data_IF_054155703918
#
_entry.id   IF_054155703918
#
_cell.length_a   1.000
_cell.length_b   1.000
_cell.length_c   1.000
_cell.angle_alpha   90.00
_cell.angle_beta   90.00
_cell.angle_gamma   90.00
#
_symmetry.space_group_name_H-M   'P 1'
#
loop_
_entity.id
_entity.type
_entity.pdbx_description
1 polymer ?
#
# COMPACT_ATOMS: atom_id res chain seq x y z
N UNK A 1 -31.42 4.55 -7.33
CA UNK A 1 -30.95 4.55 -6.69
C UNK A 1 -29.36 5.64 -7.25
N UNK A 2 -28.93 6.70 -6.12
CA UNK A 2 -28.18 7.15 -6.53
C UNK A 2 -27.18 6.17 -5.15
N UNK A 3 -25.73 5.94 -5.52
CA UNK A 3 -25.30 5.02 -4.15
C UNK A 3 -23.82 5.76 -4.42
N UNK A 4 -23.35 6.88 -3.48
CA UNK A 4 -22.31 7.27 -2.96
C UNK A 4 -21.34 6.74 -2.35
N UNK A 5 -19.99 5.96 -2.60
CA UNK A 5 -18.88 5.56 -2.56
C UNK A 5 -17.62 6.58 -2.29
N UNK A 6 -16.86 5.61 -1.15
CA UNK A 6 -15.70 6.66 -1.22
C UNK A 6 -14.29 5.45 -2.01
N UNK A 7 -12.98 5.90 -2.75
CA UNK A 7 -12.08 5.15 -3.35
C UNK A 7 -11.57 4.44 -1.90
N UNK A 8 -11.29 4.97 -0.78
CA UNK A 8 -10.94 3.95 0.64
C UNK A 8 -11.58 3.59 0.72
N UNK A 9 -12.85 2.93 0.74
CA UNK A 9 -13.99 1.96 0.63
C UNK A 9 -13.76 1.07 -0.51
N UNK A 10 -13.81 1.40 -1.56
CA UNK A 10 -13.99 0.13 -3.19
C UNK A 10 -12.52 0.64 -3.47
N UNK A 11 -11.41 0.32 -4.18
CA UNK A 11 -10.48 1.02 -4.90
C UNK A 11 -11.06 0.79 -6.21
N UNK A 12 -10.30 1.82 -7.10
CA UNK A 12 -10.80 2.12 -8.66
C UNK A 12 -10.51 0.92 -9.39
N UNK A 13 -9.38 -0.09 -9.16
CA UNK A 13 -9.37 -1.31 -10.04
C UNK A 13 -10.54 -2.20 -9.75
N UNK A 14 -10.86 -2.15 -8.21
CA UNK A 14 -12.20 -3.31 -7.98
C UNK A 14 -13.53 -2.22 -8.85
N UNK A 15 -13.51 -1.10 -8.65
CA UNK A 15 -15.18 -0.65 -9.33
C UNK A 15 -14.85 -1.02 -10.76
N UNK A 16 -13.82 -1.16 -11.76
CA UNK A 16 -13.71 -1.41 -12.83
C UNK A 16 -13.83 -2.78 -13.07
N UNK A 17 -13.45 -3.75 -12.11
CA UNK A 17 -13.84 -5.33 -12.46
C UNK A 17 -15.65 -5.54 -12.07
N UNK A 18 -16.16 -4.86 -10.93
CA UNK A 18 -17.35 -4.39 -10.64
C UNK A 18 -17.99 -4.50 -12.31
N UNK A 19 -18.11 -2.83 -12.45
CA UNK A 19 -18.41 -2.41 -14.05
C UNK A 19 -18.47 -3.57 -14.99
N UNK A 20 -16.64 -4.06 -14.86
CA UNK A 20 -17.04 -4.90 -16.20
C UNK A 20 -18.22 -6.42 -16.50
N UNK A 21 -18.06 -7.08 -15.03
CA UNK A 21 -18.79 -8.32 -14.35
C UNK A 21 -20.19 -8.00 -14.66
N UNK A 22 -20.39 -6.50 -14.22
CA UNK A 22 -21.82 -6.30 -14.03
C UNK A 22 -22.85 -5.83 -15.44
N UNK A 23 -22.12 -5.53 -16.33
CA UNK A 23 -22.47 -4.87 -17.81
C UNK A 23 -22.59 -3.62 -17.64
N UNK A 24 -21.90 -2.76 -17.20
CA UNK A 24 -22.57 -1.63 -16.17
C UNK A 24 -23.13 -0.71 -17.53
N UNK A 25 -23.88 0.18 -17.26
CA UNK A 25 -24.76 0.74 -18.27
C UNK A 25 -25.07 2.47 -17.67
N UNK A 26 -24.21 3.23 -18.29
CA UNK A 26 -24.91 4.40 -17.23
C UNK A 26 -23.24 5.13 -16.95
N UNK A 27 -23.46 6.02 -16.25
CA UNK A 27 -21.90 7.55 -15.96
C UNK A 27 -21.73 7.27 -14.20
N UNK A 28 -20.22 7.10 -14.43
CA UNK A 28 -19.36 6.74 -13.54
C UNK A 28 -18.77 7.91 -12.83
N UNK A 29 -19.42 9.18 -11.88
CA UNK A 29 -18.76 10.14 -11.58
C UNK A 29 -17.31 9.79 -10.40
N UNK A 30 -16.22 10.37 -10.78
CA UNK A 30 -15.02 10.06 -9.94
C UNK A 30 -14.35 11.74 -9.66
N UNK A 31 -14.27 11.99 -7.99
CA UNK A 31 -13.38 13.33 -7.75
C UNK A 31 -12.76 13.00 -7.12
N UNK A 32 -11.42 13.55 -6.60
CA UNK A 32 -10.58 13.34 -5.25
C UNK A 32 -10.01 15.10 -6.18
N UNK A 33 -10.08 15.58 -4.43
CA UNK A 33 -10.10 16.93 -4.82
C UNK A 33 -10.31 17.96 -5.14
N UNK A 34 -9.63 18.89 -6.26
CA UNK A 34 -10.51 19.79 -7.34
C UNK A 34 -10.85 18.86 -8.64
N UNK A 35 -9.99 17.52 -9.30
CA UNK A 35 -10.37 16.57 -10.09
C UNK A 35 -11.69 16.02 -10.18
N UNK A 36 -12.32 16.26 -11.49
CA UNK A 36 -13.75 15.83 -11.47
C UNK A 36 -13.82 15.53 -12.62
N UNK A 37 -13.61 13.68 -12.80
CA UNK A 37 -14.21 13.07 -14.00
C UNK A 37 -15.63 12.32 -14.23
N UNK A 38 -15.73 12.18 -15.55
CA UNK A 38 -17.00 11.59 -15.58
C UNK A 38 -17.02 10.31 -16.70
N UNK A 39 -16.87 9.11 -16.81
CA UNK A 39 -17.23 8.03 -17.42
C UNK A 39 -18.54 7.47 -17.86
N UNK A 40 -18.64 7.70 -19.07
CA UNK A 40 -19.64 7.40 -19.71
C UNK A 40 -19.38 5.86 -19.95
N UNK A 41 -20.28 4.95 -19.29
CA UNK A 41 -20.16 3.08 -19.83
C UNK A 41 -21.58 2.06 -20.63
N UNK A 42 -21.14 1.93 -20.94
CA UNK A 42 -21.91 0.79 -21.98
C UNK A 42 -21.73 -0.61 -22.10
N UNK A 43 -22.58 -1.66 -21.56
CA UNK A 43 -22.00 -2.84 -21.74
C UNK A 43 -20.68 -2.90 -20.98
N UNK A 44 -20.35 -2.33 -19.90
CA UNK A 44 -19.53 -2.43 -18.97
C UNK A 44 -18.13 -2.30 -19.80
N UNK A 45 -18.19 -1.63 -21.05
CA UNK A 45 -17.54 -0.87 -21.59
C UNK A 45 -17.04 0.89 -21.51
N UNK A 46 -16.24 1.32 -21.63
CA UNK A 46 -15.70 2.92 -21.63
C UNK A 46 -16.55 3.31 -23.04
N UNK A 47 -17.11 4.28 -23.15
CA UNK A 47 -17.36 5.00 -23.96
C UNK A 47 -17.04 6.53 -24.96
N UNK A 48 -17.02 6.80 -23.13
CA UNK A 48 -16.38 8.48 -23.59
C UNK A 48 -15.84 8.78 -21.73
N UNK A 49 -14.90 9.45 -22.10
CA UNK A 49 -14.46 10.57 -20.62
C UNK A 49 -14.24 11.73 -20.52
N UNK A 50 -14.95 12.19 -19.40
CA UNK A 50 -14.88 14.14 -19.67
C UNK A 50 -14.05 14.41 -18.52
N UNK A 51 -13.28 15.14 -18.43
CA UNK A 51 -12.12 15.59 -17.11
C UNK A 51 -12.09 16.99 -16.88
N UNK A 52 -11.82 17.39 -16.37
CA UNK A 52 -11.84 19.02 -15.76
C UNK A 52 -10.21 19.50 -16.01
N UNK A 53 -9.44 18.46 -15.46
CA UNK A 53 -8.02 18.34 -15.60
C UNK A 53 -7.30 19.00 -16.89
N UNK A 54 -6.60 20.32 -16.91
CA UNK A 54 -6.46 21.47 -17.75
C UNK A 54 -4.94 20.78 -18.77
N UNK A 55 -4.25 19.84 -17.98
CA UNK A 55 -3.13 19.11 -18.67
C UNK A 55 -3.69 18.21 -19.44
N UNK A 56 -5.17 17.61 -19.37
CA UNK A 56 -5.30 17.00 -20.09
C UNK A 56 -6.02 17.08 -21.33
N UNK A 57 -5.89 18.41 -21.92
CA UNK A 57 -6.80 18.91 -22.84
C UNK A 57 -6.15 18.40 -24.04
N UNK A 58 -7.09 18.36 -25.54
CA UNK A 58 -6.68 17.60 -26.61
C UNK A 58 -5.67 18.54 -27.44
N UNK A 59 -5.52 19.76 -26.89
CA UNK A 59 -4.02 20.65 -27.64
C UNK A 59 -2.81 20.25 -26.60
N UNK A 60 -2.83 19.62 -25.31
CA UNK A 60 -1.65 19.88 -24.93
C UNK A 60 -1.44 18.30 -25.46
N UNK A 61 -2.40 17.14 -25.60
CA UNK A 61 -1.53 15.59 -26.61
C UNK A 61 -1.01 15.72 -27.65
N UNK A 62 -1.53 17.06 -28.60
CA UNK A 62 -1.26 17.01 -29.98
C UNK A 62 0.05 18.09 -29.45
N UNK A 63 0.61 18.57 -29.13
CA UNK A 63 2.19 19.52 -28.30
C UNK A 63 2.60 17.57 -28.39
N UNK A 64 2.42 17.27 -27.57
CA UNK A 64 3.10 16.04 -27.05
C UNK A 64 3.30 15.02 -28.35
N UNK A 65 2.63 15.25 -29.12
CA UNK A 65 2.58 14.13 -30.28
C UNK A 65 3.40 14.72 -31.61
N UNK A 66 3.99 15.90 -31.53
CA UNK A 66 4.56 16.81 -31.82
C UNK A 66 3.73 17.84 -33.35
N UNK A 67 2.70 17.44 -33.07
CA UNK A 67 1.71 18.15 -34.26
C UNK A 67 1.35 19.71 -34.81
N UNK A 68 1.26 19.92 -33.44
CA UNK A 68 1.19 21.62 -33.08
C UNK A 68 2.79 22.06 -32.05
N UNK A 69 2.86 23.27 -32.28
CA UNK A 69 3.45 24.29 -30.94
C UNK A 69 2.68 24.42 -30.24
N UNK A 70 3.30 24.54 -28.78
CA UNK A 70 2.98 25.72 -27.77
C UNK A 70 1.84 27.11 -27.90
N UNK A 71 2.49 27.56 -28.87
CA UNK A 71 2.10 28.78 -29.56
C UNK A 71 0.56 28.81 -29.99
N UNK A 72 0.40 27.54 -31.27
CA UNK A 72 -0.70 27.07 -31.95
C UNK A 72 -2.09 26.54 -30.64
N UNK A 73 -1.12 25.84 -29.86
CA UNK A 73 -2.63 25.50 -28.77
C UNK A 73 -2.74 26.76 -28.38
N UNK A 74 -1.93 27.41 -27.57
CA UNK A 74 -2.32 28.74 -26.78
C UNK A 74 -3.44 29.38 -27.57
N UNK A 75 -3.48 29.85 -28.63
CA UNK A 75 -3.89 30.66 -29.78
C UNK A 75 -5.13 30.03 -30.14
N UNK A 76 -4.72 28.57 -30.62
CA UNK A 76 -6.22 27.37 -30.73
C UNK A 76 -7.23 27.33 -29.51
N UNK A 77 -6.82 27.53 -28.30
CA UNK A 77 -7.49 27.38 -27.16
C UNK A 77 -8.14 28.94 -26.62
N UNK A 78 -7.47 29.86 -26.80
CA UNK A 78 -7.99 31.42 -26.27
C UNK A 78 -9.43 31.49 -27.93
N UNK A 79 -9.06 31.02 -28.74
CA UNK A 79 -10.19 31.02 -29.53
C UNK A 79 -11.47 30.25 -29.39
N UNK A 80 -11.06 29.19 -29.08
CA UNK A 80 -12.12 28.20 -28.35
C UNK A 80 -12.86 28.82 -27.50
N UNK A 81 -12.28 29.35 -26.45
CA UNK A 81 -12.99 30.09 -25.81
C UNK A 81 -14.02 31.39 -26.05
N UNK A 82 -13.79 32.04 -26.58
CA UNK A 82 -14.08 33.20 -27.18
C UNK A 82 -15.68 32.67 -28.65
N UNK A 83 -15.12 31.86 -29.22
CA UNK A 83 -16.48 31.19 -29.76
C UNK A 83 -16.91 29.97 -29.70
N UNK A 84 -16.94 29.59 -28.13
CA UNK A 84 -17.60 28.99 -27.69
C UNK A 84 -17.64 27.52 -28.57
N UNK A 85 -16.62 26.83 -29.09
CA UNK A 85 -16.38 25.65 -30.62
C UNK A 85 -15.76 24.97 -29.62
N UNK A 86 -15.60 23.79 -29.99
CA UNK A 86 -14.95 22.25 -29.58
C UNK A 86 -13.02 23.07 -30.69
N UNK A 87 -12.07 23.02 -29.46
CA UNK A 87 -10.82 23.30 -30.13
C UNK A 87 -10.36 22.28 -31.65
N UNK A 88 -10.81 21.26 -31.52
CA UNK A 88 -10.45 20.22 -32.76
C UNK A 88 -10.85 20.78 -34.08
N UNK A 89 -11.87 21.85 -33.92
CA UNK A 89 -12.26 21.92 -35.17
C UNK A 89 -12.11 23.11 -35.48
N UNK A 90 -11.66 23.94 -35.09
CA UNK A 90 -10.76 25.28 -34.91
C UNK A 90 -8.87 24.87 -35.22
N UNK A 91 -8.72 23.98 -34.90
CA UNK A 91 -7.35 23.12 -35.26
C UNK A 91 -7.05 22.80 -36.47
N UNK A 92 -8.25 22.14 -37.29
CA UNK A 92 -8.42 21.71 -38.47
C UNK A 92 -8.81 22.72 -39.39
N UNK A 93 -9.82 24.01 -39.35
CA UNK A 93 -9.77 25.62 -39.64
C UNK A 93 -8.78 26.25 -39.90
N UNK A 94 -7.74 26.35 -38.81
CA UNK A 94 -6.23 26.40 -38.95
C UNK A 94 -5.39 25.87 -40.31
N UNK A 95 -5.67 25.08 -40.37
CA UNK A 95 -4.88 24.19 -41.42
C UNK A 95 -3.80 23.06 -40.57
N UNK A 96 -3.57 23.62 -39.09
CA UNK A 96 -2.46 22.67 -38.35
C UNK A 96 -2.48 21.29 -37.99
N UNK A 97 -3.77 20.88 -38.13
CA UNK A 97 -3.83 19.24 -37.75
C UNK A 97 -4.86 18.72 -38.78
N UNK A 98 -4.46 17.46 -39.27
CA UNK A 98 -5.44 16.59 -40.40
C UNK A 98 -6.43 15.67 -39.20
N UNK A 99 -8.05 15.50 -39.65
CA UNK A 99 -8.90 14.88 -39.03
C UNK A 99 -8.12 13.52 -38.92
N UNK A 100 -7.44 12.56 -39.09
CA UNK A 100 -6.49 11.78 -38.86
C UNK A 100 -5.64 11.79 -37.32
N UNK A 101 -5.04 12.86 -37.37
CA UNK A 101 -4.09 13.42 -36.21
C UNK A 101 -5.05 13.78 -35.00
N UNK A 102 -6.12 13.93 -35.10
CA UNK A 102 -7.54 14.32 -34.63
C UNK A 102 -7.91 13.22 -33.51
N UNK A 103 -7.90 12.41 -34.39
CA UNK A 103 -8.90 11.15 -34.43
C UNK A 103 -7.39 9.92 -33.01
N UNK A 104 -6.27 10.36 -33.16
CA UNK A 104 -5.28 9.60 -33.03
C UNK A 104 -5.03 10.80 -31.48
N UNK A 105 -5.10 11.57 -31.60
CA UNK A 105 -4.78 12.81 -30.29
C UNK A 105 -6.24 12.45 -29.15
N UNK A 106 -7.75 12.16 -29.72
CA UNK A 106 -8.64 11.69 -28.86
C UNK A 106 -8.37 10.52 -28.22
N UNK A 107 -8.20 9.32 -28.60
CA UNK A 107 -7.94 8.04 -28.18
C UNK A 107 -6.94 8.25 -27.36
N UNK A 108 -5.81 8.96 -27.42
CA UNK A 108 -4.34 9.28 -26.63
C UNK A 108 -4.97 9.98 -25.36
N UNK A 109 -5.60 10.61 -25.54
CA UNK A 109 -6.49 11.72 -24.78
C UNK A 109 -7.43 10.98 -23.67
N UNK A 110 -7.90 10.07 -24.42
CA UNK A 110 -9.24 9.43 -23.47
C UNK A 110 -8.66 8.32 -22.70
N UNK A 111 -7.23 7.52 -23.23
CA UNK A 111 -6.43 6.89 -22.24
C UNK A 111 -5.62 7.23 -21.23
N UNK A 112 -5.46 8.57 -21.16
CA UNK A 112 -4.50 9.47 -20.00
C UNK A 112 -5.61 9.64 -19.20
N UNK A 113 -6.72 10.12 -19.84
CA UNK A 113 -7.66 10.62 -18.66
C UNK A 113 -8.03 9.27 -18.19
N UNK A 114 -8.42 8.12 -18.42
CA UNK A 114 -8.73 7.39 -17.82
C UNK A 114 -7.71 6.12 -16.98
N UNK A 115 -6.50 6.50 -17.22
CA UNK A 115 -5.24 5.89 -16.38
C UNK A 115 -5.32 6.64 -15.16
N UNK A 116 -4.65 7.94 -15.62
CA UNK A 116 -4.93 8.39 -14.13
C UNK A 116 -5.53 8.47 -12.83
N UNK A 117 -6.80 8.41 -13.37
CA UNK A 117 -8.00 7.76 -12.16
C UNK A 117 -7.35 6.65 -10.97
N UNK A 118 -6.06 5.44 -11.98
CA UNK A 118 -6.04 4.30 -11.03
C UNK A 118 -4.94 4.98 -10.23
N UNK A 119 -3.74 6.32 -10.13
CA UNK A 119 -3.20 7.02 -9.23
C UNK A 119 -4.15 7.55 -8.14
N UNK A 120 -5.43 7.40 -8.07
CA UNK A 120 -6.00 8.38 -7.09
C UNK A 120 -6.83 7.15 -6.14
N UNK A 121 -5.65 7.61 -4.55
CA UNK A 121 -6.32 6.78 -3.25
C UNK A 121 -6.87 7.28 -2.45
N UNK A 122 -7.75 8.41 -2.71
CA UNK A 122 -9.31 8.65 -1.94
C UNK A 122 -10.06 9.93 -3.19
N UNK A 123 -11.16 9.87 -2.70
CA UNK A 123 -12.01 10.69 -3.15
C UNK A 123 -12.99 9.75 -3.55
N UNK A 124 -14.47 10.69 -4.10
CA UNK A 124 -15.85 10.33 -4.20
C UNK A 124 -16.04 9.79 -5.37
N UNK A 125 -16.69 9.15 -5.45
CA UNK A 125 -17.39 7.59 -6.76
C UNK A 125 -18.87 8.24 -6.59
N UNK A 126 -19.49 8.68 -7.19
CA UNK A 126 -21.26 8.25 -7.71
C UNK A 126 -21.60 7.48 -9.06
N UNK A 127 -22.30 6.50 -8.69
CA UNK A 127 -23.00 5.73 -10.25
C UNK A 127 -23.97 6.14 -10.39
N UNK A 128 -24.65 6.31 -11.33
CA UNK A 128 -25.75 6.40 -12.17
C UNK A 128 -25.93 5.83 -13.01
N UNK A 129 -27.03 4.94 -12.86
CA UNK A 129 -27.48 3.82 -13.66
C UNK A 129 -28.53 4.73 -14.88
N UNK A 130 -28.03 4.61 -16.17
CA UNK A 130 -28.70 5.32 -17.15
C UNK A 130 -29.76 3.60 -17.79
N UNK A 131 -30.85 3.66 -18.13
CA UNK A 131 -31.26 2.66 -19.14
C UNK A 131 -30.83 2.70 -20.25
N UNK A 132 -30.47 3.57 -21.13
CA UNK A 132 -29.82 3.78 -22.50
C UNK A 132 -28.74 4.60 -22.58
N UNK A 133 -27.84 4.38 -22.85
CA UNK A 133 -26.91 5.41 -23.55
C UNK A 133 -26.79 5.16 -25.06
N UNK A 134 -26.65 6.52 -25.79
CA UNK A 134 -26.65 6.41 -27.49
C UNK A 134 -25.06 6.45 -27.77
N UNK A 135 -24.43 6.74 -27.09
CA UNK A 135 -22.88 6.91 -28.06
C UNK A 135 -22.22 5.12 -27.33
N UNK A 136 -22.14 4.97 -28.77
CA UNK A 136 -21.70 3.51 -28.22
C UNK A 136 -19.84 3.54 -28.50
N UNK A 137 -20.02 2.70 -27.70
CA UNK A 137 -18.26 2.54 -27.36
C UNK A 137 -16.89 2.64 -28.80
N UNK A 138 -15.91 3.37 -28.84
CA UNK A 138 -15.30 3.46 -29.94
C UNK A 138 -13.92 2.35 -29.96
N UNK A 139 -13.68 1.58 -28.69
CA UNK A 139 -13.28 0.52 -28.58
C UNK A 139 -13.93 -0.95 -28.44
N UNK A 140 -13.08 -1.79 -28.43
CA UNK A 140 -13.74 -3.49 -28.38
C UNK A 140 -13.30 -3.73 -26.91
N UNK A 141 -14.36 -4.73 -26.59
CA UNK A 141 -13.96 -5.28 -25.29
C UNK A 141 -12.50 -5.86 -24.97
N UNK A 142 -11.62 -6.10 -25.41
CA UNK A 142 -10.43 -6.49 -25.26
C UNK A 142 -9.06 -5.10 -25.18
N UNK A 143 -9.48 -4.30 -26.27
CA UNK A 143 -8.85 -2.85 -25.95
C UNK A 143 -8.94 -2.63 -24.62
N UNK A 144 -10.11 -2.29 -24.18
CA UNK A 144 -10.61 -1.76 -22.74
C UNK A 144 -10.18 -2.59 -21.69
N UNK A 145 -10.14 -4.31 -21.59
CA UNK A 145 -9.19 -4.70 -20.96
C UNK A 145 -7.89 -4.63 -20.61
N UNK A 146 -7.11 -4.21 -21.88
CA UNK A 146 -6.06 -3.97 -21.81
C UNK A 146 -5.26 -2.66 -21.24
N UNK A 147 -6.64 -1.35 -21.71
CA UNK A 147 -6.59 -0.53 -21.24
C UNK A 147 -6.49 -0.43 -19.46
N UNK A 148 -7.43 -1.42 -19.04
CA UNK A 148 -7.49 -1.99 -17.34
C UNK A 148 -6.12 -1.78 -16.31
N UNK A 149 -5.83 -3.21 -17.21
CA UNK A 149 -4.59 -3.67 -16.81
C UNK A 149 -3.31 -2.40 -16.88
N UNK A 150 -3.38 -1.99 -18.29
CA UNK A 150 -2.28 -0.64 -18.11
C UNK A 150 -2.43 0.37 -17.23
N UNK A 151 -3.61 0.83 -16.08
CA UNK A 151 -3.61 1.30 -15.18
C UNK A 151 -3.28 0.60 -13.98
N UNK A 152 -3.71 -0.27 -14.05
CA UNK A 152 -3.24 -1.35 -12.67
C UNK A 152 -1.85 -1.28 -12.50
N UNK A 153 -1.09 -1.60 -13.89
CA UNK A 153 0.48 -1.97 -14.15
C UNK A 153 1.09 -0.54 -13.64
N UNK A 154 0.35 0.57 -14.42
CA UNK A 154 1.60 1.76 -14.44
C UNK A 154 1.26 3.09 -13.47
N UNK A 155 -0.43 2.94 -12.80
CA UNK A 155 -0.28 3.93 -12.16
C UNK A 155 -1.01 3.91 -10.73
N UNK A 156 -1.39 2.63 -10.55
CA UNK A 156 -1.82 2.25 -8.99
C UNK A 156 -1.06 2.04 -8.11
N UNK A 157 -0.94 3.09 -7.19
CA UNK A 157 -0.02 2.80 -6.08
C UNK A 157 -0.08 1.87 -5.37
N UNK A 158 1.21 1.15 -4.74
CA UNK A 158 0.88 -0.04 -4.17
C UNK A 158 0.47 -0.16 -2.69
N UNK A 159 -0.09 0.56 -1.53
CA UNK A 159 -1.08 0.93 -1.16
C UNK A 159 -2.49 0.04 -1.60
N UNK A 160 -2.83 0.97 -2.62
CA UNK A 160 -4.15 0.34 -3.59
C UNK A 160 -4.43 -1.21 -3.71
N UNK A 161 -2.99 -1.44 -4.42
CA UNK A 161 -3.01 -2.93 -4.71
C UNK A 161 -2.47 -3.88 -3.55
N UNK A 162 -2.24 -3.45 -2.41
CA UNK A 162 -2.41 -4.21 -1.05
C UNK A 162 -3.48 -4.15 -0.29
N UNK A 163 -4.36 -3.25 -0.59
CA UNK A 163 -5.81 -2.92 -0.08
C UNK A 163 -6.72 -3.64 -0.87
N UNK A 164 -6.68 -4.09 -1.98
CA UNK A 164 -7.34 -5.40 -3.06
C UNK A 164 -7.16 -6.35 -3.04
N UNK A 165 -5.64 -6.86 -2.63
CA UNK A 165 -5.16 -8.09 -2.75
C UNK A 165 -5.06 -9.00 -1.32
N UNK A 166 -4.95 -7.68 -0.30
CA UNK A 166 -4.90 -8.14 0.84
C UNK A 166 -5.89 -9.21 1.48
N UNK A 167 -7.71 -9.14 1.64
CA UNK A 167 -8.61 -9.81 1.72
C UNK A 167 -8.76 -11.34 1.02
N UNK A 168 -7.81 -11.42 0.27
CA UNK A 168 -7.34 -12.64 -0.23
C UNK A 168 -6.03 -13.45 0.15
N UNK A 169 -5.50 -12.78 0.96
CA UNK A 169 -3.71 -13.03 1.11
C UNK A 169 -3.41 -14.41 1.62
N UNK A 170 -4.86 -15.25 1.92
CA UNK A 170 -4.54 -16.88 2.23
C UNK A 170 -4.93 -17.60 0.87
N UNK A 171 -5.61 -17.03 0.43
CA UNK A 171 -6.01 -17.19 -0.72
C UNK A 171 -4.86 -18.17 -2.16
N UNK A 172 -5.44 -19.13 -2.67
CA UNK A 172 -4.16 -19.55 -4.00
C UNK A 172 -5.51 -19.05 -5.07
N UNK A 173 -4.53 -18.10 -5.87
CA UNK A 173 -5.55 -17.60 -7.23
C UNK A 173 -5.80 -18.64 -7.82
N UNK A 174 -6.84 -18.91 -8.16
CA UNK A 174 -7.35 -19.55 -9.43
C UNK A 174 -7.39 -19.16 -11.03
N UNK A 175 -6.79 -20.25 -11.74
CA UNK A 175 -6.40 -19.69 -13.54
C UNK A 175 -7.93 -19.97 -14.19
N UNK A 176 -8.52 -19.01 -14.90
CA UNK A 176 -9.64 -19.07 -16.17
C UNK A 176 -9.24 -18.65 -17.26
N UNK A 177 -7.50 -18.33 -17.45
CA UNK A 177 -6.95 -18.58 -18.94
C UNK A 177 -5.90 -19.09 -18.82
N UNK A 178 -5.84 -19.91 -19.75
CA UNK A 178 -4.14 -20.34 -19.66
C UNK A 178 -3.17 -19.35 -20.75
N UNK A 179 -3.99 -18.42 -21.16
CA UNK A 179 -3.77 -17.14 -22.45
C UNK A 179 -3.69 -16.03 -21.61
N UNK A 180 -2.39 -16.07 -20.79
CA UNK A 180 -1.72 -14.95 -19.95
C UNK A 180 -1.24 -13.40 -20.74
N UNK A 181 -1.99 -12.56 -20.92
CA UNK A 181 -1.80 -11.25 -21.88
C UNK A 181 -0.68 -10.61 -21.88
N UNK A 182 0.66 -10.51 -22.49
CA UNK A 182 1.59 -9.93 -22.93
C UNK A 182 2.06 -8.94 -22.35
N UNK A 183 0.77 -7.76 -22.54
CA UNK A 183 1.02 -6.32 -21.90
C UNK A 183 0.96 -5.84 -20.80
N UNK A 184 1.33 -7.60 -19.75
CA UNK A 184 1.39 -7.65 -18.54
C UNK A 184 2.79 -6.70 -18.04
N UNK A 185 3.73 -7.57 -19.24
CA UNK A 185 5.23 -7.24 -19.37
C UNK A 185 6.21 -8.19 -18.12
N UNK A 186 5.16 -9.26 -17.06
CA UNK A 186 5.88 -9.90 -16.35
C UNK A 186 5.40 -11.48 -16.81
N UNK A 187 5.86 -12.49 -16.33
CA UNK A 187 5.60 -13.96 -16.15
C UNK A 187 4.69 -14.09 -14.79
N UNK A 188 3.82 -14.85 -15.79
CA UNK A 188 2.64 -15.37 -14.59
C UNK A 188 2.09 -16.35 -14.72
N UNK A 189 2.69 -17.75 -15.37
CA UNK A 189 2.44 -18.90 -15.87
C UNK A 189 1.83 -19.33 -14.97
N UNK A 190 2.46 -19.48 -13.85
CA UNK A 190 2.25 -20.15 -12.40
C UNK A 190 1.71 -19.69 -10.99
N UNK A 191 0.56 -18.40 -11.67
CA UNK A 191 0.79 -17.61 -10.05
C UNK A 191 -0.58 -18.02 -9.19
N UNK A 192 -0.70 -19.47 -10.26
CA UNK A 192 -1.93 -20.25 -9.53
C UNK A 192 -1.50 -21.31 -8.42
N UNK A 193 -0.06 -21.23 -8.10
CA UNK A 193 0.28 -22.79 -7.48
C UNK A 193 0.66 -21.37 -5.90
N UNK A 194 0.57 -20.26 -5.51
CA UNK A 194 1.45 -19.71 -4.62
C UNK A 194 0.35 -18.68 -4.11
N UNK A 195 0.19 -18.47 -2.99
CA UNK A 195 -0.96 -17.81 -2.18
C UNK A 195 -0.35 -16.16 -2.62
N UNK A 196 -1.98 -15.74 -2.09
CA UNK A 196 -1.64 -14.05 -2.48
C UNK A 196 -0.31 -13.23 -1.77
N UNK A 197 -0.50 -14.11 -0.80
CA UNK A 197 0.23 -13.66 0.70
C UNK A 197 1.83 -13.78 0.14
N UNK A 198 2.23 -14.66 -0.58
CA UNK A 198 3.22 -15.26 -1.23
C UNK A 198 3.69 -14.46 -2.17
N UNK A 199 2.62 -14.45 -3.46
CA UNK A 199 2.75 -13.30 -4.65
C UNK A 199 3.18 -11.63 -4.32
N UNK A 200 2.36 -11.21 -3.36
CA UNK A 200 2.66 -9.94 -2.28
C UNK A 200 3.89 -9.49 -2.36
N UNK A 201 4.75 -10.41 -1.67
CA UNK A 201 5.99 -10.83 -1.18
C UNK A 201 7.33 -10.93 -2.18
N UNK A 202 6.77 -11.49 -3.35
CA UNK A 202 7.74 -11.78 -4.41
C UNK A 202 8.15 -10.18 -4.84
N UNK A 203 7.44 -9.41 -4.95
CA UNK A 203 7.71 -7.82 -5.92
C UNK A 203 6.42 -6.87 -5.96
N UNK A 204 6.98 -5.87 -6.19
CA UNK A 204 5.47 -5.05 -6.76
C UNK A 204 5.28 -5.52 -7.89
N UNK A 205 5.51 -5.81 -8.73
CA UNK A 205 4.70 -6.15 -10.16
C UNK A 205 4.53 -7.48 -10.44
N UNK A 206 4.30 -8.22 -9.78
CA UNK A 206 3.58 -9.94 -9.92
C UNK A 206 2.20 -9.43 -9.01
N UNK A 207 2.09 -8.59 -7.91
CA UNK A 207 1.43 -8.28 -7.49
C UNK A 207 0.38 -7.32 -8.15
N UNK A 208 0.55 -6.56 -9.09
CA UNK A 208 0.27 -5.45 -9.75
C UNK A 208 -0.12 -6.47 -11.01
N UNK A 209 0.29 -7.33 -11.89
CA UNK A 209 -0.47 -8.35 -12.33
C UNK A 209 -1.47 -8.93 -12.04
N UNK A 210 -1.21 -9.61 -10.66
CA UNK A 210 -1.89 -10.69 -10.08
C UNK A 210 -3.55 -9.86 -10.30
N UNK A 211 -3.26 -8.72 -10.08
CA UNK A 211 -4.78 -7.67 -9.26
C UNK A 211 -5.01 -7.38 -10.89
N UNK A 212 -4.05 -7.84 -12.22
CA UNK A 212 -5.03 -6.97 -12.78
C UNK A 212 -5.55 -8.45 -14.39
N UNK A 213 -5.00 -9.33 -13.30
CA UNK A 213 -5.79 -10.55 -14.10
C UNK A 213 -6.88 -10.65 -13.23
N UNK A 214 -6.84 -10.19 -11.99
CA UNK A 214 -8.21 -10.41 -11.06
C UNK A 214 -9.58 -9.13 -11.86
N UNK A 215 -9.03 -8.38 -11.91
CA UNK A 215 -9.88 -7.40 -12.20
C UNK A 215 -10.36 -7.33 -13.92
N UNK A 216 -9.05 -8.48 -14.51
CA UNK A 216 -10.11 -8.89 -16.43
C UNK A 216 -10.76 -9.91 -16.14
N UNK A 217 -10.99 -10.66 -15.39
CA UNK A 217 -11.43 -11.44 -15.49
C UNK A 217 -10.66 -13.39 -15.56
N UNK A 218 -9.50 -12.85 -15.91
CA UNK A 218 -8.30 -14.42 -15.80
C UNK A 218 -8.23 -14.68 -14.43
N UNK A 219 -7.87 -13.82 -13.69
CA UNK A 219 -7.73 -14.86 -12.32
C UNK A 219 -9.36 -14.73 -11.19
N UNK A 220 -9.64 -15.63 -10.39
CA UNK A 220 -10.41 -15.62 -9.70
C UNK A 220 -9.56 -15.95 -8.09
N UNK A 221 -10.58 -15.35 -7.56
CA UNK A 221 -9.98 -16.07 -6.05
C UNK A 221 -10.91 -16.96 -5.17
N UNK A 222 -11.41 -17.89 -5.27
CA UNK A 222 -12.35 -19.03 -4.58
C UNK A 222 -13.15 -18.27 -3.81
N UNK A 223 -14.24 -17.99 -3.85
CA UNK A 223 -15.45 -17.26 -2.88
C UNK A 223 -15.57 -18.42 -1.50
N UNK A 224 -14.42 -18.11 -0.72
CA UNK A 224 -15.05 -18.77 0.47
C UNK A 224 -16.52 -19.20 0.55
N UNK A 225 -16.37 -20.59 1.34
CA UNK A 225 -17.40 -21.09 1.66
C UNK A 225 -18.44 -20.32 3.03
N UNK A 226 -17.52 -19.66 3.37
CA UNK A 226 -17.86 -18.61 4.21
C UNK A 226 -18.59 -17.23 3.82
N UNK A 227 -18.48 -16.68 2.78
CA UNK A 227 -18.32 -15.58 2.07
C UNK A 227 -19.74 -14.66 2.56
N UNK A 228 -20.73 -15.60 3.16
CA UNK A 228 -21.88 -14.63 3.74
C UNK A 228 -21.53 -14.50 5.17
N UNK A 229 -20.81 -15.22 5.60
CA UNK A 229 -20.20 -15.11 7.00
C UNK A 229 -19.24 -13.66 6.74
N UNK A 230 -18.71 -14.01 6.15
CA UNK A 230 -17.36 -13.11 5.83
C UNK A 230 -17.74 -11.15 5.50
N UNK A 231 -18.90 -11.26 4.70
CA UNK A 231 -19.89 -10.15 4.81
C UNK A 231 -20.47 -9.60 5.84
N UNK A 232 -20.85 -10.66 6.58
CA UNK A 232 -22.28 -10.33 7.71
C UNK A 232 -21.01 -9.63 8.89
N UNK A 233 -19.55 -10.00 8.90
CA UNK A 233 -19.12 -9.72 9.87
C UNK A 233 -18.28 -8.27 9.42
N UNK A 234 -17.90 -8.10 7.81
CA UNK A 234 -17.81 -6.79 7.48
C UNK A 234 -18.65 -5.72 7.91
N UNK A 235 -19.98 -6.46 7.51
CA UNK A 235 -21.32 -4.99 8.18
C UNK A 235 -21.24 -4.97 9.12
N UNK A 236 -21.15 -5.57 10.47
CA UNK A 236 -21.51 -5.48 11.92
C UNK A 236 -19.80 -4.45 12.18
N UNK A 237 -18.85 -4.86 11.52
CA UNK A 237 -17.74 -4.05 11.97
C UNK A 237 -17.83 -2.59 11.47
N UNK A 238 -18.09 -2.65 10.30
CA UNK A 238 -18.79 -1.15 9.67
C UNK A 238 -19.51 -0.23 10.31
N UNK A 239 -20.69 -0.73 10.84
CA UNK A 239 -21.53 -0.55 11.67
C UNK A 239 -21.15 -0.34 13.18
N UNK A 240 -20.25 -0.93 13.71
CA UNK A 240 -19.44 -0.73 14.91
C UNK A 240 -18.73 0.12 14.95
N UNK A 241 -17.69 0.29 13.98
CA UNK A 241 -16.99 1.59 13.39
C UNK A 241 -17.63 2.87 13.32
N UNK A 242 -18.88 2.87 12.36
CA UNK A 242 -19.79 4.46 12.20
C UNK A 242 -20.55 4.88 13.91
N UNK A 243 -20.68 4.07 14.67
CA UNK A 243 -21.75 3.94 15.81
C UNK A 243 -20.49 4.31 17.07
N UNK A 244 -21.11 5.23 18.42
CA UNK A 244 -20.89 5.38 19.33
C UNK A 244 -20.42 4.72 20.00
N UNK A 245 -19.72 4.44 21.39
CA UNK A 245 -19.68 3.28 22.00
C UNK A 245 -21.00 2.96 22.79
N UNK A 246 -21.79 3.94 23.08
CA UNK A 246 -23.46 3.86 23.78
C UNK A 246 -23.85 2.57 22.81
N UNK A 247 -24.09 3.69 21.40
CA UNK A 247 -25.57 2.71 20.57
C UNK A 247 -24.46 1.34 19.61
N UNK A 248 -23.14 1.47 20.02
CA UNK A 248 -22.35 -0.11 19.74
C UNK A 248 -22.69 -1.58 20.78
N UNK A 249 -22.72 -0.87 22.21
CA UNK A 249 -23.02 -1.48 23.16
C UNK A 249 -24.93 -1.91 23.29
N UNK A 250 -25.77 -1.02 22.62
CA UNK A 250 -26.84 -0.83 22.38
C UNK A 250 -27.49 -0.50 23.81
N UNK A 251 -26.82 0.58 24.49
CA UNK A 251 -27.40 0.93 25.91
C UNK A 251 -27.62 2.40 25.99
N UNK A 252 -28.44 2.63 27.20
CA UNK A 252 -28.75 4.52 26.92
C UNK A 252 -27.35 5.02 27.79
N UNK A 253 -27.15 6.14 27.66
CA UNK A 253 -26.50 6.73 28.79
C UNK A 253 -26.45 6.70 29.95
N UNK A 254 -27.88 6.59 30.84
CA UNK A 254 -28.29 6.57 31.95
C UNK A 254 -28.29 5.06 32.49
N UNK A 255 -27.89 3.83 31.63
CA UNK A 255 -27.65 2.60 31.83
C UNK A 255 -27.33 2.53 32.78
N UNK A 256 -27.75 1.41 34.20
CA UNK A 256 -26.94 1.20 35.97
C UNK A 256 -25.45 0.45 35.19
N UNK A 257 -24.47 -0.01 36.07
CA UNK A 257 -23.37 -0.60 35.62
C UNK A 257 -23.75 -2.06 35.73
N UNK A 258 -24.44 -2.59 36.35
CA UNK A 258 -25.14 -4.36 35.97
C UNK A 258 -25.75 -4.61 34.77
N UNK A 259 -26.35 -2.80 34.61
CA UNK A 259 -27.01 -3.38 32.96
C UNK A 259 -26.05 -3.18 31.70
N UNK A 260 -24.76 -2.23 32.10
CA UNK A 260 -23.66 -2.16 30.92
C UNK A 260 -22.83 -3.61 31.13
N UNK A 261 -22.70 -4.28 32.10
CA UNK A 261 -21.83 -5.44 31.73
C UNK A 261 -22.74 -6.45 31.56
N UNK A 262 -24.32 -6.44 31.63
CA UNK A 262 -24.84 -7.28 31.03
C UNK A 262 -24.86 -7.51 29.46
N UNK A 263 -25.10 -6.11 28.97
CA UNK A 263 -25.13 -5.81 27.82
C UNK A 263 -24.22 -6.13 26.69
N UNK A 264 -22.92 -5.67 27.65
CA UNK A 264 -21.45 -6.30 27.09
C UNK A 264 -21.10 -8.12 27.00
N UNK A 265 -22.00 -8.41 27.88
CA UNK A 265 -21.49 -10.13 28.12
C UNK A 265 -22.66 -10.73 26.97
N UNK A 266 -23.78 -9.89 26.77
CA UNK A 266 -24.68 -10.19 25.67
C UNK A 266 -24.29 -10.28 24.74
N UNK A 267 -23.57 -9.11 24.14
CA UNK A 267 -22.88 -8.83 22.65
C UNK A 267 -21.43 -9.39 22.41
N UNK A 268 -20.44 -9.67 23.65
CA UNK A 268 -19.40 -10.59 23.34
C UNK A 268 -20.38 -12.07 23.02
N UNK A 269 -21.02 -12.34 23.48
CA UNK A 269 -21.54 -14.12 23.35
C UNK A 269 -22.10 -14.45 22.25
N UNK A 270 -22.37 -13.21 21.21
CA UNK A 270 -22.97 -13.41 20.17
C UNK A 270 -21.85 -13.14 19.16
N UNK A 271 -20.80 -12.08 19.59
CA UNK A 271 -19.57 -12.15 18.40
C UNK A 271 -18.42 -12.78 18.88
N UNK A 272 -18.18 -13.29 19.79
CA UNK A 272 -17.06 -14.12 20.37
C UNK A 272 -16.58 -14.48 18.61
N UNK A 273 -14.91 -14.94 18.86
CA UNK A 273 -14.71 -15.73 17.85
C UNK A 273 -14.56 -17.28 18.24
N UNK A 274 -14.83 -17.78 19.17
CA UNK A 274 -15.02 -19.08 19.23
C UNK A 274 -16.23 -19.74 18.73
N UNK A 275 -17.42 -18.70 18.55
CA UNK A 275 -18.54 -18.65 17.77
C UNK A 275 -18.50 -19.48 16.13
N UNK A 276 -17.02 -18.74 15.99
CA UNK A 276 -16.79 -19.17 14.51
C UNK A 276 -16.14 -19.93 14.11
N UNK A 277 -15.57 -20.60 15.38
CA UNK A 277 -14.19 -21.55 15.32
C UNK A 277 -14.25 -23.18 14.49
N UNK A 278 -15.64 -22.80 13.78
CA UNK A 278 -15.75 -24.16 13.09
C UNK A 278 -16.14 -23.44 11.52
N UNK A 279 -15.48 -22.04 10.84
CA UNK A 279 -15.25 -22.24 10.18
C UNK A 279 -13.61 -21.93 9.84
N UNK A 280 -13.23 -22.79 9.21
CA UNK A 280 -12.14 -23.13 8.08
C UNK A 280 -11.52 -21.79 7.24
N UNK A 281 -11.60 -20.75 8.52
CA UNK A 281 -11.01 -19.65 7.01
C UNK A 281 -10.73 -18.71 8.14
N UNK A 282 -9.19 -18.34 7.47
CA UNK A 282 -8.84 -17.31 7.96
C UNK A 282 -9.35 -15.62 8.20
N UNK A 283 -10.01 -15.67 7.35
CA UNK A 283 -10.44 -13.66 7.32
C UNK A 283 -11.97 -13.88 8.42
N UNK A 284 -12.92 -14.87 7.81
CA UNK A 284 -13.65 -15.37 9.26
C UNK A 284 -13.41 -14.69 10.88
N UNK A 285 -11.72 -15.54 10.71
CA UNK A 285 -11.03 -15.50 12.40
C UNK A 285 -10.40 -14.48 12.77
N UNK A 286 -10.11 -13.61 11.68
CA UNK A 286 -9.65 -12.52 11.39
C UNK A 286 -10.77 -11.58 12.07
N UNK A 287 -11.62 -11.34 11.08
CA UNK A 287 -13.00 -10.10 10.78
C UNK A 287 -13.56 -10.51 12.31
N UNK A 288 -13.79 -11.82 13.04
CA UNK A 288 -14.51 -12.25 13.97
C UNK A 288 -14.18 -11.45 15.25
N UNK A 289 -12.01 -11.59 15.28
CA UNK A 289 -11.85 -11.03 16.35
C UNK A 289 -11.36 -9.66 16.26
N UNK A 290 -11.49 -8.79 14.71
CA UNK A 290 -11.53 -7.19 14.98
C UNK A 290 -12.87 -7.00 15.67
N UNK A 291 -13.99 -7.77 15.04
CA UNK A 291 -15.29 -6.84 15.77
C UNK A 291 -15.54 -7.03 17.29
N UNK A 292 -14.73 -8.44 17.68
CA UNK A 292 -14.83 -8.36 19.18
C UNK A 292 -13.72 -7.36 19.88
N UNK A 293 -12.81 -6.71 19.25
CA UNK A 293 -12.01 -6.13 19.51
C UNK A 293 -12.68 -4.76 19.62
N UNK A 294 -13.32 -4.04 18.69
CA UNK A 294 -13.93 -2.96 19.09
C UNK A 294 -15.41 -3.21 20.03
N UNK A 295 -15.87 -4.01 20.05
CA UNK A 295 -16.62 -4.36 21.23
C UNK A 295 -15.89 -4.07 22.63
N UNK A 296 -14.88 -4.69 22.81
CA UNK A 296 -14.31 -4.67 24.24
C UNK A 296 -13.87 -2.58 24.19
N UNK A 297 -13.18 -2.20 23.25
CA UNK A 297 -12.83 -0.69 23.18
C UNK A 297 -14.31 -0.18 24.33
N UNK A 298 -15.26 -0.39 23.09
CA UNK A 298 -16.60 0.21 23.12
C UNK A 298 -17.03 0.37 24.67
N UNK A 299 -16.84 -0.97 25.05
CA UNK A 299 -17.42 -1.58 26.80
C UNK A 299 -15.97 -0.67 27.49
N UNK A 300 -15.19 -0.94 27.50
CA UNK A 300 -14.34 0.18 28.42
C UNK A 300 -14.27 1.24 28.31
N UNK A 301 -14.36 2.14 27.04
CA UNK A 301 -14.60 3.48 26.95
C UNK A 301 -15.60 4.18 27.66
N UNK A 302 -17.41 3.10 27.41
CA UNK A 302 -18.13 3.55 28.32
C UNK A 302 -18.27 3.96 30.18
N UNK A 303 -17.44 2.75 30.42
CA UNK A 303 -16.86 2.16 31.90
C UNK A 303 -16.58 3.12 32.52
N UNK A 304 -15.26 3.87 31.81
CA UNK A 304 -14.40 4.77 32.24
C UNK A 304 -15.43 6.47 31.66
N UNK A 305 -15.68 7.09 31.33
CA UNK A 305 -16.37 7.73 30.88
C UNK A 305 -17.32 7.77 32.41
N UNK A 306 -18.28 6.68 32.69
CA UNK A 306 -18.98 6.21 34.02
C UNK A 306 -18.03 6.65 35.02
N UNK A 307 -16.76 6.25 35.17
CA UNK A 307 -15.79 6.31 36.47
C UNK A 307 -15.14 7.87 36.70
N UNK A 308 -15.77 8.99 35.53
CA UNK A 308 -15.20 10.65 35.28
C UNK A 308 -14.30 10.59 34.75
N UNK A 309 -13.22 9.28 34.09
CA UNK A 309 -11.77 9.46 33.59
C UNK A 309 -11.98 9.76 32.15
N UNK A 310 -11.46 10.67 31.56
CA UNK A 310 -11.38 10.78 30.20
C UNK A 310 -11.19 9.54 29.10
N UNK A 311 -12.13 9.68 28.04
CA UNK A 311 -11.71 8.17 27.14
C UNK A 311 -10.39 8.18 26.86
N UNK A 312 -9.57 7.33 26.91
CA UNK A 312 -8.34 6.47 26.49
C UNK A 312 -8.27 7.20 24.85
N UNK A 313 -7.50 8.29 24.81
CA UNK A 313 -6.98 8.79 23.59
C UNK A 313 -5.98 7.35 22.81
N UNK A 314 -6.42 7.60 21.48
CA UNK A 314 -5.61 6.42 20.51
C UNK A 314 -3.92 6.86 20.93
N UNK A 315 -3.54 6.34 21.77
CA UNK A 315 -2.19 5.81 21.42
C UNK A 315 -2.65 4.31 20.69
N UNK A 316 -2.56 4.16 19.70
CA UNK A 316 -2.27 3.31 18.60
C UNK A 316 -0.99 2.37 19.58
N UNK A 317 -0.87 1.13 19.72
CA UNK A 317 0.48 0.72 19.90
C UNK A 317 1.24 1.37 20.23
N UNK A 318 1.87 1.68 21.74
CA UNK A 318 2.53 2.69 21.93
C UNK A 318 3.71 2.47 21.16
N UNK A 319 4.35 3.29 20.17
CA UNK A 319 5.32 3.66 19.23
C UNK A 319 6.88 3.05 19.89
N UNK A 320 7.06 3.28 21.52
CA UNK A 320 7.54 2.68 22.71
C UNK A 320 7.72 1.45 22.49
N UNK A 321 6.53 1.12 23.42
CA UNK A 321 6.70 -0.71 22.93
C UNK A 321 6.30 -1.33 21.88
N UNK A 322 5.97 -1.01 21.11
CA UNK A 322 6.46 -1.59 19.59
C UNK A 322 7.68 -1.83 19.35
N UNK A 323 8.53 -0.52 19.21
CA UNK A 323 9.71 -0.65 19.06
C UNK A 323 10.82 -1.64 20.03
N UNK A 324 10.11 -1.60 21.28
CA UNK A 324 11.09 -2.21 22.35
C UNK A 324 10.48 -3.77 22.01
N UNK A 325 9.71 -4.25 21.33
CA UNK A 325 9.19 -5.50 20.88
C UNK A 325 10.07 -6.06 20.06
N UNK A 326 9.90 -5.48 19.20
CA UNK A 326 10.99 -5.57 17.89
C UNK A 326 11.86 -5.75 18.50
N UNK A 327 12.36 -4.79 18.97
CA UNK A 327 14.46 -5.11 19.69
C UNK A 327 14.06 -6.40 20.20
N UNK A 328 13.52 -6.55 21.28
CA UNK A 328 13.59 -7.48 21.66
C UNK A 328 13.52 -9.03 20.93
N UNK A 329 13.05 -9.37 20.01
CA UNK A 329 12.81 -10.30 18.57
C UNK A 329 13.90 -9.76 17.94
N UNK A 330 14.68 -9.11 17.49
CA UNK A 330 15.56 -8.88 17.01
C UNK A 330 16.68 -9.34 17.86
N UNK A 331 17.13 -9.14 19.01
CA UNK A 331 17.91 -10.02 20.04
C UNK A 331 17.96 -11.28 19.97
N UNK A 332 16.87 -11.90 20.33
CA UNK A 332 16.35 -13.13 20.46
C UNK A 332 16.75 -13.91 18.54
N UNK A 333 16.51 -13.35 17.85
CA UNK A 333 17.24 -13.70 16.25
C UNK A 333 18.62 -13.98 16.55
N UNK A 334 19.28 -12.55 17.12
CA UNK A 334 20.80 -12.48 17.33
C UNK A 334 20.99 -13.60 18.20
N UNK A 335 20.48 -14.06 19.22
CA UNK A 335 20.94 -15.05 20.31
C UNK A 335 20.62 -16.43 18.98
N UNK A 336 19.72 -16.77 18.17
CA UNK A 336 19.61 -17.87 17.40
C UNK A 336 20.44 -17.83 15.89
N UNK A 337 21.34 -16.50 16.10
CA UNK A 337 22.66 -16.74 14.66
C UNK A 337 21.46 -16.45 13.48
N UNK A 338 19.78 -16.28 13.54
CA UNK A 338 19.03 -15.92 12.09
C UNK A 338 18.99 -14.20 12.08
N UNK A 339 20.39 -13.75 11.66
CA UNK A 339 20.85 -12.54 11.21
C UNK A 339 19.89 -11.99 10.34
N UNK A 340 19.26 -13.12 9.33
CA UNK A 340 18.22 -12.52 8.24
C UNK A 340 16.25 -11.60 9.34
N UNK A 341 15.83 -12.31 9.83
CA UNK A 341 15.28 -11.91 10.85
C UNK A 341 15.17 -11.17 11.85
N UNK A 342 16.68 -11.05 12.66
CA UNK A 342 17.02 -9.27 13.42
C UNK A 342 17.36 -8.17 12.60
N UNK A 343 17.83 -8.62 11.21
CA UNK A 343 18.33 -7.78 10.38
C UNK A 343 16.73 -6.50 9.93
N UNK A 344 15.48 -7.20 9.56
CA UNK A 344 14.03 -7.19 9.42
C UNK A 344 13.55 -6.59 10.57
N UNK A 345 13.45 -7.10 12.05
CA UNK A 345 13.56 -6.39 12.84
C UNK A 345 14.28 -5.25 13.36
N UNK A 346 15.29 -5.00 13.07
CA UNK A 346 15.72 -3.90 13.44
C UNK A 346 15.58 -2.81 12.96
N UNK A 347 15.74 -3.30 11.77
CA UNK A 347 15.53 -2.14 10.31
C UNK A 347 14.21 -0.88 10.92
N UNK A 348 13.06 -1.81 11.40
CA UNK A 348 11.70 -1.32 11.95
C UNK A 348 11.97 -0.39 13.07
N UNK A 349 12.84 -1.37 13.94
CA UNK A 349 13.54 -0.22 15.06
C UNK A 349 14.05 1.12 14.78
N UNK A 350 14.61 1.07 14.13
CA UNK A 350 15.61 2.36 13.47
C UNK A 350 14.52 3.38 12.73
N UNK A 351 13.60 2.47 12.01
CA UNK A 351 12.98 3.23 11.31
C UNK A 351 11.74 4.12 11.97
N UNK A 352 10.86 3.43 13.18
CA UNK A 352 10.25 3.78 14.51
C UNK A 352 10.86 4.74 14.75
N UNK A 353 11.91 4.65 15.49
CA UNK A 353 12.58 5.23 16.59
C UNK A 353 14.44 5.74 16.00
N UNK A 354 14.28 6.53 14.87
CA UNK A 354 15.68 7.19 14.13
C UNK A 354 17.01 7.67 15.45
N UNK A 355 16.35 8.51 16.65
CA UNK A 355 17.20 8.71 17.15
C UNK A 355 18.00 8.18 18.24
N UNK A 356 17.27 6.77 18.39
CA UNK A 356 17.53 5.71 19.25
C UNK A 356 18.75 5.38 18.92
N UNK A 357 20.51 5.68 19.49
CA UNK A 357 21.26 4.88 19.17
C UNK A 357 21.38 3.89 19.63
N UNK A 358 20.66 3.04 20.09
CA UNK A 358 21.16 1.21 20.63
C UNK A 358 20.44 0.47 19.04
N UNK A 359 19.53 0.72 18.65
CA UNK A 359 19.16 0.43 17.50
C UNK A 359 19.76 0.38 16.27
N UNK A 360 19.97 1.44 15.92
CA UNK A 360 21.70 2.06 14.98
C UNK A 360 22.72 0.92 15.34
N UNK A 361 23.26 0.85 16.04
CA UNK A 361 24.33 0.14 16.75
C UNK A 361 23.83 -1.24 16.63
N UNK A 362 22.27 -2.03 16.98
CA UNK A 362 21.88 -3.40 17.36
C UNK A 362 21.77 -3.82 15.41
N UNK A 363 21.32 -2.82 14.54
CA UNK A 363 20.93 -2.70 13.45
C UNK A 363 22.58 -3.15 12.42
N UNK A 364 23.78 -2.28 12.79
CA UNK A 364 24.78 -2.50 11.94
C UNK A 364 25.70 -3.47 12.45
N UNK A 365 25.58 -3.88 13.58
CA UNK A 365 26.14 -5.02 14.00
C UNK A 365 25.43 -6.26 13.77
N UNK A 366 24.23 -6.81 13.35
CA UNK A 366 23.93 -7.70 12.39
C UNK A 366 23.94 -7.71 11.16
N UNK A 367 24.03 -6.40 10.20
CA UNK A 367 25.03 -6.69 9.15
C UNK A 367 26.12 -7.31 9.32
N UNK A 368 27.18 -6.30 9.82
CA UNK A 368 28.21 -6.94 9.95
C UNK A 368 28.35 -8.71 10.64
N UNK A 369 27.75 -9.40 11.43
CA UNK A 369 27.61 -10.66 12.36
C UNK A 369 27.25 -11.32 10.62
N UNK A 370 26.35 -11.22 9.76
CA UNK A 370 25.51 -11.62 8.59
C UNK A 370 26.90 -11.99 7.55
N UNK A 371 26.96 -10.87 7.64
CA UNK A 371 28.87 -10.91 6.32
C UNK A 371 29.82 -11.97 7.04
N UNK A 372 30.02 -11.86 8.18
CA UNK A 372 30.85 -12.47 9.09
C UNK A 372 30.74 -14.04 8.62
N UNK A 373 29.56 -14.52 9.37
CA UNK A 373 29.51 -15.62 9.51
C UNK A 373 28.75 -16.46 8.68
N UNK A 374 27.87 -15.72 7.61
CA UNK A 374 27.24 -16.54 6.28
C UNK A 374 27.87 -16.17 4.94
N UNK A 375 28.90 -15.19 4.79
CA UNK A 375 29.19 -14.61 3.68
C UNK A 375 28.58 -13.42 2.87
N UNK A 376 26.80 -13.75 3.46
CA UNK A 376 25.98 -12.92 2.60
C UNK A 376 26.14 -11.57 3.28
N UNK A 377 25.54 -10.49 2.40
CA UNK A 377 26.13 -8.87 2.50
C UNK A 377 27.57 -8.42 1.99
N UNK A 378 27.66 -7.12 1.56
CA UNK A 378 29.44 -6.54 1.93
C UNK A 378 29.78 -5.32 2.73
N UNK A 379 30.84 -5.48 2.72
CA UNK A 379 31.73 -4.48 3.52
C UNK A 379 31.11 -3.25 3.28
N UNK A 380 30.95 -3.23 1.96
CA UNK A 380 30.80 -1.02 1.96
C UNK A 380 29.10 -0.88 2.29
N UNK A 381 27.95 -1.57 2.36
CA UNK A 381 26.77 -1.68 3.05
C UNK A 381 26.87 -1.38 4.49
N UNK A 382 27.89 -2.08 4.97
CA UNK A 382 27.81 -2.00 6.33
C UNK A 382 28.67 -0.54 6.95
N UNK A 383 29.73 -0.39 6.12
CA UNK A 383 30.30 1.22 6.41
C UNK A 383 29.45 2.11 5.72
N UNK A 384 29.15 2.15 5.15
CA UNK A 384 27.67 3.15 4.73
C UNK A 384 27.16 3.62 5.90
N UNK A 385 26.17 2.26 6.74
CA UNK A 385 25.29 2.12 7.45
C UNK A 385 26.37 2.73 8.81
N UNK A 386 27.24 2.02 9.07
CA UNK A 386 28.71 3.22 10.27
C UNK A 386 28.82 4.62 9.44
N UNK A 387 28.64 4.82 8.64
CA UNK A 387 28.91 6.41 8.49
C UNK A 387 28.08 7.14 8.74
N UNK A 388 26.62 6.78 7.97
CA UNK A 388 25.42 7.76 8.68
C UNK A 388 25.07 7.23 10.18
N UNK A 389 25.68 6.45 10.61
CA UNK A 389 25.03 6.01 12.52
C UNK A 389 26.40 7.07 12.92
N UNK A 390 27.31 7.22 12.78
CA UNK A 390 28.35 8.03 13.55
C UNK A 390 27.65 9.83 12.86
N UNK A 391 27.72 9.89 12.62
CA UNK A 391 26.69 11.07 11.68
C UNK A 391 25.96 11.80 12.75
N UNK A 392 25.09 10.53 13.23
CA UNK A 392 23.81 10.56 13.93
C UNK A 392 24.58 10.08 15.31
N UNK A 393 25.20 9.79 15.85
CA UNK A 393 25.38 9.50 17.10
C UNK A 393 27.01 9.49 17.18
N UNK A 394 28.05 10.89 17.26
CA UNK A 394 29.00 10.76 17.22
C UNK A 394 29.92 9.90 18.01
N UNK A 395 29.23 9.93 19.71
CA UNK A 395 29.43 9.51 20.86
C UNK A 395 29.52 7.66 21.14
N UNK A 396 29.17 7.43 19.94
CA UNK A 396 28.78 5.64 20.13
C UNK A 396 30.36 4.82 19.85
N UNK A 397 30.66 4.29 21.23
CA UNK A 397 31.85 3.12 20.62
C UNK A 397 31.60 2.68 20.06
N UNK A 398 30.64 1.84 19.95
CA UNK A 398 30.13 0.70 19.08
C UNK A 398 30.33 0.46 17.97
N UNK A 399 29.82 2.03 17.32
CA UNK A 399 30.17 1.78 15.82
C UNK A 399 31.41 1.55 15.38
N UNK A 400 32.63 2.21 16.44
CA UNK A 400 33.85 2.37 16.04
C UNK A 400 34.39 0.78 16.09
N UNK A 401 33.80 0.58 17.05
CA UNK A 401 34.36 -0.91 17.43
C UNK A 401 33.90 -2.25 16.05
N UNK A 402 32.68 -2.19 15.44
CA UNK A 402 32.35 -2.72 14.26
C UNK A 402 33.20 -2.44 12.94
N UNK A 403 33.33 -0.72 13.30
CA UNK A 403 34.10 -0.37 12.10
C UNK A 403 35.71 -0.97 12.06
N UNK A 404 36.20 -0.99 13.21
CA UNK A 404 37.15 -2.16 13.74
C UNK A 404 37.24 -3.37 13.05
N UNK A 405 36.16 -4.06 13.42
CA UNK A 405 36.19 -5.19 13.20
C UNK A 405 36.15 -5.43 11.49
N UNK A 406 35.25 -5.07 10.73
CA UNK A 406 34.84 -4.56 9.45
C UNK A 406 36.25 -4.05 8.65
N UNK A 407 37.01 -3.57 9.33
CA UNK A 407 38.42 -3.13 8.55
C UNK A 407 39.50 -4.34 8.67
N UNK A 408 39.42 -4.62 9.99
CA UNK A 408 40.30 -6.14 10.12
C UNK A 408 40.05 -7.24 9.56
N UNK A 409 38.86 -7.68 9.42
CA UNK A 409 37.96 -8.35 8.09
C UNK A 409 38.37 -8.13 6.88
N UNK A 410 38.75 -7.24 6.38
CA UNK A 410 39.72 -6.67 4.83
C UNK A 410 41.29 -7.21 4.98
N UNK A 411 41.26 -6.84 6.23
CA UNK A 411 42.86 -7.30 6.14
C UNK A 411 43.53 -5.33 5.99
N UNK A 412 42.81 -4.19 6.05
CA UNK A 412 43.42 -2.81 6.77
C UNK A 412 43.64 -2.67 7.81
N UNK A 413 45.55 -2.01 7.32
CA UNK A 413 46.50 -1.78 8.34
C UNK A 413 45.05 -0.47 9.58
N UNK A 414 44.11 0.18 8.94
CA UNK A 414 43.34 0.90 9.75
C UNK A 414 42.66 0.72 10.50
N UNK A 415 42.48 -0.68 10.95
CA UNK A 415 41.76 -1.27 11.97
C UNK A 415 41.79 -0.64 13.52
N UNK A 416 43.25 -0.69 13.78
CA UNK A 416 43.38 -0.02 14.83
C UNK A 416 43.20 1.10 15.44
N UNK A 417 43.18 2.06 14.29
CA UNK A 417 42.88 3.40 14.56
C UNK A 417 41.06 3.48 14.69
N UNK A 418 40.60 2.90 14.51
CA UNK A 418 39.05 2.65 14.81
C UNK A 418 38.71 2.16 15.92
N UNK A 419 39.69 1.06 16.46
CA UNK A 419 39.48 0.88 18.15
C UNK A 419 39.55 1.61 19.07
N UNK A 420 41.01 2.13 18.30
CA UNK A 420 41.37 3.65 19.32
C UNK A 420 40.41 4.40 19.05
N UNK A 421 39.87 5.42 18.61
CA UNK A 421 38.74 5.96 17.99
C UNK A 421 37.60 5.20 19.13
N UNK A 422 37.27 4.09 19.34
CA UNK A 422 36.07 3.27 20.44
C UNK A 422 36.83 4.20 21.70
N UNK A 423 38.11 3.58 22.26
CA UNK A 423 38.78 3.63 22.96
C UNK A 423 38.62 4.92 23.53
N UNK A 424 39.13 6.49 23.20
CA UNK A 424 38.96 8.11 22.81
C UNK A 424 37.27 7.96 23.57
N UNK A 425 35.99 7.37 23.03
CA UNK A 425 34.92 7.52 23.31
C UNK A 425 34.15 7.04 24.70
N UNK A 426 34.64 5.55 24.94
CA UNK A 426 34.81 4.94 26.00
C UNK A 426 36.18 3.80 26.29
N UNK A 427 36.26 4.69 27.27
CA UNK A 427 38.07 4.28 27.88
C UNK A 427 37.84 2.31 28.07
N UNK A 428 36.77 2.10 28.82
CA UNK A 428 36.18 0.85 29.24
C UNK A 428 35.49 0.20 28.50
N UNK A 429 35.81 0.05 27.15
CA UNK A 429 35.06 -0.90 25.90
C UNK A 429 35.95 -1.95 26.16
N UNK A 430 34.85 -2.83 26.20
CA UNK A 430 36.31 -4.48 26.19
C UNK A 430 36.94 -4.74 24.79
N UNK A 431 35.62 -5.05 24.01
CA UNK A 431 35.55 -5.18 22.75
C UNK A 431 36.73 -4.70 22.19
N UNK A 432 36.91 -3.09 21.79
CA UNK A 432 38.03 -2.52 21.59
C UNK A 432 39.69 -2.81 22.29
N UNK A 433 39.31 -2.61 23.84
CA UNK A 433 41.03 -3.08 24.62
C UNK A 433 41.49 -4.21 23.79
N UNK A 434 40.55 -5.42 24.20
CA UNK A 434 40.55 -6.90 23.61
C UNK A 434 41.42 -6.54 22.28
N UNK A 435 40.84 -6.46 21.60
CA UNK A 435 41.29 -6.02 19.84
C UNK A 435 42.81 -5.21 20.29
N UNK A 436 42.76 -4.39 20.46
CA UNK A 436 44.16 -3.19 20.82
C UNK A 436 45.38 -4.69 21.49
N UNK A 437 45.08 -4.95 22.71
CA UNK A 437 45.72 -5.80 23.11
C UNK A 437 46.18 -6.80 21.81
N UNK A 438 45.37 -7.71 21.31
CA UNK A 438 46.08 -8.44 20.05
C UNK A 438 46.66 -7.96 18.94
N UNK A 439 46.24 -6.43 19.31
CA UNK A 439 47.17 -5.92 17.97
C UNK A 439 48.59 -5.58 17.97
N UNK A 440 48.64 -5.18 19.55
CA UNK A 440 49.94 -4.75 20.11
C UNK A 440 50.64 -6.27 20.72
N UNK A 441 50.05 -7.15 20.58
CA UNK A 441 50.92 -8.57 20.88
C UNK A 441 51.47 -9.11 19.25
N UNK A 442 50.64 -9.01 18.36
CA UNK A 442 51.17 -9.06 17.24
C UNK A 442 52.14 -8.13 16.12
N UNK A 443 52.57 -7.21 17.06
CA UNK A 443 53.08 -6.17 16.64
C UNK A 443 54.67 -5.90 17.44
N UNK A 444 54.16 -6.83 18.25
CA UNK A 444 55.41 -6.60 19.17
C UNK A 444 56.55 -8.24 18.98
N UNK A 445 55.93 -9.22 18.17
CA UNK A 445 57.01 -10.55 17.63
C UNK A 445 57.41 -9.75 15.63
#
# INVERSE_FOLDING_TARGET
>A
MDTVFRLEDITFPLLMRDTIDSQFTGIIFVSAEEWKKGLIFRDGILCAIQSNKTEELLGNVLVSLGYITEEENNESLAQSRIERRKQGIILLEMGKVQPKSITEALKIQLEKRFVDIFSWETGTIRKVVKGTIDKTPEMTRPEFLRLVRKGIMEQTPFSVIIKALSPHADAVPKKRSDDIPPDLGVTMDNFDQFKVSELLLLGQDPARALLALYCTGLASFEESKHKAIIEHLRKVLRKIKDQDPFQTLGVDKAISEGGLKRAYIKLVKQNHPDIYSYADDPEVKRLATEVFTEIQKAYTTVSRIREGKPPEEKKGIDQELQAEILYSQGMEAMRGKDYSKALDSFRLCVKMKPEERVFTEAYVRALFLRWQNTGRGNSIEIKSAIREGVQKFPSSDALYVILGWVLKKEGSNKAPDAFRKALQINPKNTDAQREMRLYTMRSSK
#
